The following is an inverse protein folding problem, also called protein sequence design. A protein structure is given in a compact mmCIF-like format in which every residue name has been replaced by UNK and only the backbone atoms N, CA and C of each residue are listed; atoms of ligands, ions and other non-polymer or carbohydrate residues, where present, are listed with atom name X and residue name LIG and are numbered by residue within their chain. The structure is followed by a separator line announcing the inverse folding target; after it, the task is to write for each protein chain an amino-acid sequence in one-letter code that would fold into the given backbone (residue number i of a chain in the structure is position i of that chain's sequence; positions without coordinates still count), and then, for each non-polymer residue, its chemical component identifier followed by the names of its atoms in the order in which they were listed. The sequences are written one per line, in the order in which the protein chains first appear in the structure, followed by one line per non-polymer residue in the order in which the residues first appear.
data_IF_841643072508
#
_entry.id   IF_841643072508
#
_cell.length_a   1.000
_cell.length_b   1.000
_cell.length_c   1.000
_cell.angle_alpha   90.00
_cell.angle_beta   90.00
_cell.angle_gamma   90.00
#
_symmetry.space_group_name_H-M   'P 1'
#
loop_
_entity.id
_entity.type
_entity.pdbx_description
1 polymer ?
#
# COMPACT_ATOMS: atom_id res chain seq x y z
N UNK A 1 -24.25 6.95 3.31
CA UNK A 1 -23.04 6.62 4.41
C UNK A 1 -21.83 6.12 3.59
N UNK A 2 -20.48 7.22 3.56
CA UNK A 2 -19.60 6.95 3.07
C UNK A 2 -18.47 6.34 3.34
N UNK A 3 -17.70 4.83 2.64
CA UNK A 3 -17.55 3.86 3.31
C UNK A 3 -16.02 4.40 2.65
N UNK A 4 -14.88 4.01 3.71
CA UNK A 4 -13.54 3.85 3.21
C UNK A 4 -12.56 2.94 2.82
N UNK A 5 -11.83 2.63 1.89
CA UNK A 5 -10.87 1.18 2.09
C UNK A 5 -9.33 1.95 2.61
N UNK A 6 -9.36 1.59 3.68
CA UNK A 6 -8.00 2.17 3.89
C UNK A 6 -6.95 1.06 3.60
N UNK A 7 -5.90 1.08 3.10
CA UNK A 7 -4.67 0.36 2.47
C UNK A 7 -3.23 0.01 3.62
N UNK A 8 -2.50 -0.36 4.24
CA UNK A 8 -1.69 -0.25 4.67
C UNK A 8 -0.48 -0.79 3.45
N UNK A 9 0.75 -0.10 3.53
CA UNK A 9 1.77 -0.36 2.98
C UNK A 9 2.54 -1.56 3.81
N UNK A 10 3.03 -2.63 2.97
CA UNK A 10 3.65 -3.56 3.79
C UNK A 10 4.59 -4.44 2.57
N UNK A 11 4.50 -3.45 1.05
CA UNK A 11 5.52 -4.67 -0.08
C UNK A 11 5.03 -5.97 -0.10
N UNK A 12 5.78 -7.18 0.19
CA UNK A 12 5.17 -8.44 -0.30
C UNK A 12 3.93 -8.66 0.50
N UNK A 13 4.06 -8.46 2.00
CA UNK A 13 3.04 -8.95 3.10
C UNK A 13 1.33 -7.75 2.78
N UNK A 14 1.33 -6.92 1.36
CA UNK A 14 0.69 -6.85 1.33
C UNK A 14 -0.45 -7.48 0.50
N UNK A 15 -0.66 -9.10 0.17
CA UNK A 15 -0.36 -9.85 -0.75
C UNK A 15 -2.05 -10.56 0.04
N UNK A 16 -1.66 -10.49 1.54
CA UNK A 16 -3.14 -10.06 2.22
C UNK A 16 -4.26 -9.47 2.00
N UNK A 17 -3.82 -8.33 1.82
CA UNK A 17 -5.08 -7.02 1.42
C UNK A 17 -5.42 -7.34 -0.07
N UNK A 18 -4.60 -8.03 -0.94
CA UNK A 18 -4.71 -8.12 -2.05
C UNK A 18 -5.96 -9.31 -2.29
N UNK A 19 -5.84 -10.37 -1.49
CA UNK A 19 -7.26 -11.25 -1.21
C UNK A 19 -7.97 -10.84 -0.36
N UNK A 20 -7.97 -9.86 0.21
CA UNK A 20 -9.29 -9.19 0.89
C UNK A 20 -10.30 -8.34 0.18
N UNK A 21 -9.25 -7.76 -1.16
CA UNK A 21 -9.41 -6.55 -2.41
C UNK A 21 -10.55 -7.52 -2.87
N UNK A 22 -9.83 -8.95 -3.48
CA UNK A 22 -10.84 -9.73 -4.39
C UNK A 22 -12.17 -10.19 -3.82
N UNK A 23 -11.73 -10.42 -2.49
CA UNK A 23 -13.58 -10.82 -2.15
C UNK A 23 -14.28 -9.51 -2.15
N UNK A 24 -13.62 -8.74 -1.91
CA UNK A 24 -14.66 -7.48 -1.98
C UNK A 24 -15.27 -7.20 -3.26
N UNK A 25 -14.82 -7.18 -4.25
CA UNK A 25 -14.92 -7.65 -5.56
C UNK A 25 -15.79 -8.75 -6.24
N UNK A 26 -15.58 -9.97 -5.70
CA UNK A 26 -16.49 -11.24 -5.64
C UNK A 26 -18.17 -10.77 -5.44
N UNK A 27 -17.90 -10.15 -4.10
CA UNK A 27 -19.02 -10.08 -3.40
C UNK A 27 -19.86 -8.48 -3.85
N UNK A 28 -19.49 -7.91 -4.92
CA UNK A 28 -19.87 -6.93 -5.49
C UNK A 28 -19.83 -5.73 -4.44
N UNK A 29 -18.85 -5.47 -3.73
CA UNK A 29 -18.63 -4.56 -2.29
C UNK A 29 -17.74 -3.76 -2.47
N UNK A 30 -18.32 -2.17 -3.30
CA UNK A 30 -17.36 -1.15 -3.91
C UNK A 30 -17.39 -0.11 -2.73
N UNK A 31 -16.57 0.77 -2.29
CA UNK A 31 -16.04 1.72 -1.42
C UNK A 31 -16.00 2.99 -2.43
N UNK A 32 -16.45 4.23 -1.77
CA UNK A 32 -16.78 5.38 -1.85
C UNK A 32 -15.20 6.17 -2.22
N UNK A 33 -14.27 5.68 -1.61
CA UNK A 33 -13.19 6.27 -0.74
C UNK A 33 -11.92 5.20 -0.95
N UNK A 34 -11.18 5.29 -1.76
CA UNK A 34 -9.88 4.72 -1.23
C UNK A 34 -8.85 5.04 -1.19
N UNK A 35 -7.80 4.91 0.19
CA UNK A 35 -7.00 5.31 -0.02
C UNK A 35 -5.50 4.40 0.50
N UNK A 36 -4.59 4.67 0.06
CA UNK A 36 -3.29 3.45 0.56
C UNK A 36 -1.91 3.99 0.08
N UNK A 37 -1.13 3.08 0.81
CA UNK A 37 0.41 3.81 1.09
C UNK A 37 1.22 2.31 -0.15
N UNK A 38 2.08 3.14 -0.80
CA UNK A 38 2.87 2.17 -1.06
C UNK A 38 3.04 1.10 -1.98
N UNK A 39 2.48 -0.06 -1.74
CA UNK A 39 2.18 -1.24 -2.30
C UNK A 39 0.55 -1.73 -1.77
N UNK A 40 0.31 -0.87 -0.82
CA UNK A 40 -1.24 -0.77 -0.56
C UNK A 40 -2.06 -0.11 -1.89
N UNK A 41 -2.00 1.11 -2.39
CA UNK A 41 -2.15 1.92 -3.24
C UNK A 41 -1.73 0.98 -4.49
N UNK A 42 -0.49 0.49 -5.00
CA UNK A 42 -0.44 0.19 -6.17
C UNK A 42 -1.13 -1.39 -5.98
N UNK A 43 -1.79 -2.44 -5.22
CA UNK A 43 -2.71 -2.80 -5.61
C UNK A 43 -3.57 -2.66 -5.43
N UNK A 44 -4.43 -1.30 -4.50
CA UNK A 44 -5.50 -1.12 -4.74
C UNK A 44 -6.15 -0.34 -6.12
N UNK A 45 -5.41 0.32 -6.69
CA UNK A 45 -5.71 0.78 -7.94
C UNK A 45 -6.38 -0.94 -8.90
N UNK A 46 -5.96 -1.89 -8.99
CA UNK A 46 -6.53 -3.19 -9.15
C UNK A 46 -8.05 -3.07 -8.27
N UNK A 47 -8.03 -3.09 -7.16
CA UNK A 47 -9.41 -2.77 -6.83
C UNK A 47 -10.59 -1.85 -7.80
N UNK A 48 -10.08 -0.19 -7.86
CA UNK A 48 -10.22 0.88 -8.19
C UNK A 48 -10.76 0.36 -9.72
N UNK A 49 -10.18 -0.54 -10.31
CA UNK A 49 -10.31 -1.05 -11.89
C UNK A 49 -11.62 -1.99 -11.72
N UNK A 50 -11.97 -2.62 -10.57
CA UNK A 50 -12.90 -3.92 -10.68
C UNK A 50 -11.75 -4.95 -11.30
N UNK A 51 -10.60 -4.90 -11.66
CA UNK A 51 -9.59 -6.81 -11.94
C UNK A 51 -9.77 -7.66 -11.16
N UNK A 52 -11.05 -8.12 -11.09
CA UNK A 52 -10.41 -9.68 -10.31
C UNK A 52 -9.39 -10.71 -10.12
N UNK A 53 -8.72 -10.93 -9.01
CA UNK A 53 -7.63 -11.48 -9.22
C UNK A 53 -5.90 -10.90 -10.50
N UNK A 54 -5.99 -9.32 -10.25
CA UNK A 54 -5.28 -8.66 -11.35
C UNK A 54 -3.96 -9.14 -11.01
N UNK A 55 -4.09 -9.12 -9.08
CA UNK A 55 -2.54 -9.23 -8.19
C UNK A 55 -1.91 -10.59 -8.24
N UNK A 56 -3.16 -11.39 -7.81
CA UNK A 56 -2.98 -12.80 -8.63
C UNK A 56 -1.87 -12.89 -9.70
N UNK A 57 -2.75 -12.60 -10.78
CA UNK A 57 -1.83 -12.90 -11.72
C UNK A 57 -0.20 -12.50 -12.05
N UNK A 58 -0.31 -11.18 -11.72
CA UNK A 58 1.07 -10.65 -11.27
C UNK A 58 1.88 -11.50 -10.28
N UNK A 59 1.70 -12.17 -9.27
CA UNK A 59 2.06 -12.67 -8.11
C UNK A 59 2.49 -14.08 -8.97
N UNK A 60 1.96 -14.64 -9.51
CA UNK A 60 2.39 -16.05 -10.06
C UNK A 60 2.87 -15.79 -11.64
N UNK A 61 3.24 -14.71 -12.38
CA UNK A 61 3.61 -14.35 -13.47
C UNK A 61 4.82 -14.19 -13.54
N UNK A 62 5.16 -13.19 -12.08
CA UNK A 62 6.44 -11.84 -12.07
C UNK A 62 6.94 -11.70 -11.28
N UNK A 63 6.19 -12.01 -9.95
CA UNK A 63 7.18 -12.21 -8.64
C UNK A 63 8.12 -12.57 -8.39
N UNK A 64 8.27 -13.62 -8.64
CA UNK A 64 9.68 -14.19 -9.06
C UNK A 64 10.84 -14.21 -10.02
N UNK A 65 10.05 -13.50 -11.14
CA UNK A 65 10.94 -12.78 -12.05
C UNK A 65 12.32 -11.72 -12.56
N UNK A 66 13.17 -12.21 -12.44
CA UNK A 66 14.34 -11.73 -12.04
C UNK A 66 14.30 -10.44 -12.19
N UNK A 67 13.35 -9.90 -14.05
CA UNK A 67 12.97 -8.38 -14.11
C UNK A 67 12.48 -7.79 -13.11
N UNK A 68 11.53 -8.20 -12.50
CA UNK A 68 10.77 -7.80 -11.02
C UNK A 68 11.64 -6.65 -10.07
N UNK A 69 12.26 -7.49 -9.21
CA UNK A 69 12.93 -7.16 -8.56
C UNK A 69 14.57 -7.31 -7.77
N UNK A 70 15.74 -6.81 -7.58
CA UNK A 70 16.60 -7.32 -6.77
C UNK A 70 17.60 -6.07 -6.79
N UNK A 71 18.89 -6.52 -6.14
CA UNK A 71 19.82 -5.68 -6.26
C UNK A 71 21.02 -5.41 -7.56
N UNK A 72 20.44 -5.80 -8.30
CA UNK A 72 21.20 -5.47 -9.80
C UNK A 72 20.64 -4.60 -10.12
N UNK A 73 18.95 -4.03 -10.09
CA UNK A 73 18.65 -2.69 -10.36
C UNK A 73 18.86 -1.76 -10.17
N UNK A 74 20.05 -1.97 -8.82
CA UNK A 74 19.80 -0.80 -7.89
C UNK A 74 21.46 0.31 -8.71
N UNK A 75 21.92 -1.00 -9.46
CA UNK A 75 23.12 -0.20 -10.21
C UNK A 75 22.84 -0.15 -11.69
N UNK A 76 21.34 -0.37 -12.13
CA UNK A 76 20.89 0.32 -13.35
C UNK A 76 21.08 1.69 -13.26
N UNK A 77 21.52 2.42 -14.21
CA UNK A 77 21.57 4.14 -14.17
C UNK A 77 20.51 4.38 -14.59
N UNK A 78 19.70 4.30 -15.62
CA UNK A 78 18.33 4.28 -15.25
C UNK A 78 17.28 4.22 -14.15
N UNK A 79 17.26 3.33 -13.52
CA UNK A 79 16.20 2.53 -12.72
C UNK A 79 16.49 3.08 -11.36
N UNK A 80 18.04 2.62 -11.09
CA UNK A 80 18.70 2.83 -9.73
C UNK A 80 17.87 2.70 -8.58
N UNK A 81 16.91 1.80 -8.52
CA UNK A 81 15.76 1.40 -7.53
C UNK A 81 15.99 -0.18 -7.22
N UNK A 82 15.56 -0.97 -6.08
CA UNK A 82 15.38 -2.44 -6.09
C UNK A 82 14.09 -2.92 -6.72
N UNK A 83 13.32 -2.21 -6.85
CA UNK A 83 12.46 -2.58 -8.24
C UNK A 83 12.87 -2.13 -9.18
N UNK A 84 12.41 -2.72 -10.33
CA UNK A 84 12.78 -2.18 -11.65
C UNK A 84 11.50 -1.78 -12.61
N UNK A 85 11.51 -0.33 -11.96
CA UNK A 85 10.15 0.68 -12.18
C UNK A 85 9.78 0.68 -13.82
N UNK A 86 10.44 0.28 -14.83
CA UNK A 86 9.83 0.50 -15.76
C UNK A 86 9.05 -0.99 -16.41
N UNK A 87 9.80 -2.37 -15.45
CA UNK A 87 8.98 -3.56 -15.68
C UNK A 87 7.90 -3.19 -15.11
N UNK A 88 7.90 -2.99 -13.95
CA UNK A 88 7.06 -3.23 -12.91
C UNK A 88 5.24 -2.12 -13.11
N UNK A 89 6.28 -0.54 -12.92
CA UNK A 89 5.02 0.64 -13.58
C UNK A 89 4.50 0.51 -15.32
N UNK A 90 5.32 0.35 -16.12
CA UNK A 90 4.95 0.34 -17.56
C UNK A 90 5.05 -1.10 -18.04
N UNK A 91 5.60 -1.95 -17.87
CA UNK A 91 5.62 -3.70 -19.14
C UNK A 91 4.44 -4.36 -18.62
N UNK A 92 4.07 -4.69 -17.52
CA UNK A 92 3.28 -5.12 -16.54
C UNK A 92 2.39 -4.88 -16.89
N UNK A 93 1.74 -3.27 -16.65
CA UNK A 93 0.34 -3.05 -16.94
C UNK A 93 -0.06 -2.37 -18.22
N UNK A 94 1.23 -2.68 -18.83
CA UNK A 94 0.49 -2.08 -20.89
C UNK A 94 0.39 -3.44 -21.22
N UNK A 95 1.90 -4.54 -21.18
CA UNK A 95 1.50 -5.57 -21.69
C UNK A 95 1.09 -7.50 -21.32
N UNK A 96 1.70 -7.22 -20.40
CA UNK A 96 1.92 -8.55 -19.79
C UNK A 96 0.59 -8.82 -18.72
N UNK A 97 0.37 -7.88 -17.72
CA UNK A 97 -1.40 -8.20 -17.27
C UNK A 97 -1.88 -6.76 -17.20
N UNK A 98 -2.59 -6.38 -18.67
CA UNK A 98 -2.84 -5.43 -18.66
C UNK A 98 -3.86 -4.66 -17.68
N UNK A 99 -4.11 -3.25 -17.52
CA UNK A 99 -4.13 -2.81 -17.03
C UNK A 99 -5.73 -1.81 -17.55
N UNK A 100 -7.08 -1.95 -16.71
CA UNK A 100 -8.07 -1.45 -17.26
C UNK A 100 -7.86 -0.11 -17.20
N UNK A 101 -7.66 1.00 -18.15
CA UNK A 101 -7.44 2.47 -17.67
C UNK A 101 -8.94 2.58 -18.02
N UNK A 102 -9.77 2.50 -18.83
CA UNK A 102 -11.51 3.14 -19.33
C UNK A 102 -12.43 2.78 -17.83
N UNK A 103 -12.11 1.58 -17.17
CA UNK A 103 -12.91 1.79 -15.77
C UNK A 103 -11.99 2.18 -14.70
N UNK A 104 -11.09 2.45 -14.96
CA UNK A 104 -10.35 3.63 -14.08
C UNK A 104 -10.19 4.37 -13.68
N UNK A 105 -10.16 5.13 -14.98
CA UNK A 105 -10.63 6.39 -15.39
C UNK A 105 -12.49 6.81 -15.18
N UNK A 106 -12.89 5.89 -15.30
CA UNK A 106 -14.51 6.11 -14.87
C UNK A 106 -15.35 5.89 -13.89
N UNK A 107 -14.35 5.87 -12.86
CA UNK A 107 -14.96 5.00 -11.72
C UNK A 107 -15.24 6.78 -10.65
N UNK A 108 -16.40 6.57 -10.42
CA UNK A 108 -17.15 7.64 -9.31
C UNK A 108 -15.66 8.01 -7.56
N UNK A 109 -15.64 6.51 -7.49
CA UNK A 109 -14.94 6.82 -6.11
C UNK A 109 -13.17 7.73 -6.24
N UNK A 110 -13.21 7.82 -4.95
CA UNK A 110 -11.59 8.59 -5.19
C UNK A 110 -11.15 7.57 -4.64
N UNK A 111 -9.63 7.90 -5.41
CA UNK A 111 -8.37 6.98 -5.11
C UNK A 111 -7.43 7.68 -4.89
N UNK A 112 -6.69 7.64 -3.55
CA UNK A 112 -5.66 8.47 -3.38
C UNK A 112 -4.59 7.81 -2.62
N UNK A 113 -3.31 8.28 -2.99
CA UNK A 113 -1.96 7.76 -3.08
C UNK A 113 -1.14 9.02 -1.76
N UNK A 114 -0.46 8.21 -1.10
CA UNK A 114 -0.55 8.61 0.04
C UNK A 114 1.83 8.75 -0.31
N UNK A 115 2.06 10.22 0.11
CA UNK A 115 3.60 10.06 -0.39
C UNK A 115 3.83 11.17 0.95
N UNK A 116 5.43 10.97 0.75
CA UNK A 116 5.91 11.71 1.86
C UNK A 116 6.87 12.94 0.99
N UNK A 117 6.75 14.27 1.41
CA UNK A 117 7.63 14.94 1.22
C UNK A 117 8.70 15.07 1.38
N UNK A 118 9.99 15.24 0.69
CA UNK A 118 11.54 15.11 1.26
C UNK A 118 11.65 16.45 1.57
N UNK A 119 11.27 17.30 0.94
CA UNK A 119 11.63 18.77 1.89
C UNK A 119 10.95 18.90 3.46
N UNK A 120 10.23 18.64 3.71
CA UNK A 120 9.24 19.07 4.69
C UNK A 120 9.07 17.61 5.68
N UNK A 121 9.46 16.54 5.18
CA UNK A 121 8.64 15.36 5.84
C UNK A 121 7.44 15.26 6.54
N UNK A 122 6.58 16.00 5.49
CA UNK A 122 4.82 15.45 5.44
C UNK A 122 4.14 14.76 4.90
N UNK A 123 2.84 14.25 5.17
CA UNK A 123 2.20 13.07 4.15
C UNK A 123 2.02 13.83 3.26
N UNK A 124 1.81 14.00 2.04
CA UNK A 124 0.87 14.53 1.35
C UNK A 124 -0.09 13.14 0.54
N UNK A 125 -1.50 13.43 0.36
CA UNK A 125 -2.24 12.78 -0.51
C UNK A 125 -2.65 13.37 -1.62
N UNK A 126 -2.22 12.76 -2.02
CA UNK A 126 -2.40 12.68 -3.88
C UNK A 126 -3.43 11.68 -4.38
N UNK A 127 -4.32 12.56 -4.69
CA UNK A 127 -5.38 12.18 -5.77
C UNK A 127 -5.05 11.56 -7.21
N UNK A 128 -5.20 9.85 -7.37
CA UNK A 128 -4.70 9.16 -8.63
C UNK A 128 -4.73 9.64 -9.83
N UNK A 129 -4.01 10.05 -10.54
CA UNK A 129 -4.59 11.47 -12.18
C UNK A 129 -5.34 10.21 -12.97
N UNK A 130 -5.82 10.87 -13.87
CA UNK A 130 -6.75 10.37 -15.06
C UNK A 130 -5.60 10.25 -16.11
N UNK A 131 -4.51 9.77 -15.72
CA UNK A 131 -3.80 9.41 -16.97
C UNK A 131 -3.00 7.93 -17.04
N UNK A 132 -2.62 7.16 -17.60
CA UNK A 132 -1.58 6.19 -17.87
C UNK A 132 -0.39 6.30 -17.06
N UNK A 133 -0.11 7.52 -16.72
CA UNK A 133 1.07 7.14 -16.00
C UNK A 133 1.00 7.54 -13.99
N UNK A 134 2.06 6.04 -14.14
CA UNK A 134 1.98 5.52 -12.13
C UNK A 134 3.09 6.53 -11.74
N UNK A 135 3.32 6.95 -12.05
CA UNK A 135 4.79 8.14 -11.08
C UNK A 135 4.60 8.44 -9.59
N UNK A 136 2.83 8.54 -9.32
CA UNK A 136 1.87 8.86 -8.18
C UNK A 136 2.38 6.94 -7.18
N UNK A 137 2.13 5.99 -8.01
CA UNK A 137 2.59 5.01 -7.49
C UNK A 137 3.99 5.07 -7.26
N UNK A 138 4.43 5.13 -8.06
CA UNK A 138 6.21 4.94 -7.91
C UNK A 138 6.93 5.13 -6.52
N UNK A 139 6.25 6.93 -6.35
CA UNK A 139 7.04 7.87 -5.20
C UNK A 139 5.87 7.18 -4.12
N UNK A 140 4.54 7.16 -3.62
CA UNK A 140 4.46 6.19 -2.90
C UNK A 140 5.07 5.01 -2.44
N UNK A 141 5.49 4.20 -3.50
CA UNK A 141 6.46 3.10 -3.08
C UNK A 141 7.73 3.10 -3.24
N UNK A 142 8.28 4.66 -3.18
CA UNK A 142 10.03 5.17 -2.95
C UNK A 142 10.13 5.09 -1.78
N UNK A 143 10.64 3.84 -0.99
CA UNK A 143 11.31 3.46 0.15
C UNK A 143 12.72 4.34 0.24
N UNK A 144 12.83 4.59 1.68
CA UNK A 144 14.70 5.32 1.31
C UNK A 144 15.56 3.82 1.54
N UNK A 145 16.68 4.63 0.65
CA UNK A 145 17.69 3.50 0.28
C UNK A 145 17.59 2.86 -0.66
N UNK A 146 16.18 1.66 -0.80
CA UNK A 146 15.74 0.90 -1.63
C UNK A 146 15.39 1.68 -3.11
N UNK A 147 15.15 3.37 -3.59
CA UNK A 147 14.74 3.83 -4.24
C UNK A 147 15.29 5.57 -4.43
N UNK A 148 15.67 6.13 -5.47
CA UNK A 148 15.68 7.76 -5.30
C UNK A 148 14.43 8.11 -4.92
N UNK A 149 14.43 9.34 -4.50
CA UNK A 149 13.46 9.99 -4.35
C UNK A 149 12.53 10.56 -5.77
N UNK A 150 11.72 10.53 -6.18
CA UNK A 150 10.58 10.42 -7.33
C UNK A 150 9.89 11.97 -7.33
N UNK A 151 10.41 12.65 -8.44
CA UNK A 151 10.02 13.97 -8.31
C UNK A 151 8.86 14.14 -9.41
N UNK A 152 8.09 14.54 -8.49
CA UNK A 152 6.33 15.28 -9.08
C UNK A 152 6.26 16.37 -9.52
N UNK A 153 6.55 17.16 -10.35
CA UNK A 153 5.86 18.60 -10.63
C UNK A 153 6.71 19.60 -9.93
N UNK A 154 8.05 18.87 -9.69
CA UNK A 154 9.33 19.43 -9.55
C UNK A 154 9.63 19.73 -7.94
N UNK A 155 8.39 18.76 -7.36
CA UNK A 155 8.80 18.27 -5.89
C UNK A 155 9.20 16.74 -5.62
N UNK A 156 10.48 16.82 -4.64
CA UNK A 156 10.89 14.93 -4.10
C UNK A 156 10.24 14.54 -2.95
N UNK A 157 9.55 13.65 -3.83
CA UNK A 157 8.89 12.83 -2.95
C UNK A 157 9.59 10.66 -1.93
N UNK A 158 9.02 10.13 -1.21
CA UNK A 158 9.58 9.40 -0.87
C UNK A 158 8.44 8.60 -0.42
N UNK A 159 8.34 6.83 0.23
CA UNK A 159 7.53 6.74 0.51
C UNK A 159 6.36 7.28 1.25
N UNK A 160 5.01 7.14 1.14
CA UNK A 160 4.13 7.83 2.37
C UNK A 160 4.30 7.18 3.72
N UNK A 161 4.28 6.26 3.83
CA UNK A 161 4.45 5.28 4.75
C UNK A 161 5.68 5.61 5.80
N UNK A 162 6.46 6.85 5.73
CA UNK A 162 7.29 7.06 6.83
C UNK A 162 6.55 8.27 7.20
N UNK A 163 5.90 9.35 6.66
CA UNK A 163 4.79 10.34 7.62
C UNK A 163 3.25 9.98 7.46
N UNK A 164 2.89 9.14 6.86
CA UNK A 164 1.52 8.23 7.80
C UNK A 164 1.53 6.87 6.71
N UNK A 165 1.50 5.81 7.61
CA UNK A 165 1.66 4.17 6.99
C UNK A 165 0.10 3.65 7.11
N UNK A 166 -1.18 4.71 7.97
CA UNK A 166 -2.46 3.74 8.00
C UNK A 166 -3.35 5.08 7.84
N UNK A 167 -3.39 5.79 6.90
CA UNK A 167 -4.15 6.67 6.57
C UNK A 167 -5.65 7.04 6.95
N UNK A 168 -5.77 6.36 7.87
CA UNK A 168 -7.62 6.43 8.25
C UNK A 168 -8.07 7.51 8.94
N UNK A 169 -7.22 8.59 9.05
CA UNK A 169 -7.58 9.79 9.84
C UNK A 169 -7.89 10.52 8.74
N UNK A 170 -6.78 10.56 7.37
CA UNK A 170 -7.28 11.38 6.18
C UNK A 170 -8.78 10.87 5.83
N UNK A 171 -9.13 9.65 5.44
CA UNK A 171 -10.22 9.11 5.08
C UNK A 171 -11.32 9.95 5.40
N UNK A 172 -11.52 9.59 7.21
CA UNK A 172 -12.32 10.31 7.85
C UNK A 172 -12.28 11.84 7.75
N UNK A 173 -11.26 12.42 7.52
CA UNK A 173 -11.83 13.85 7.63
C UNK A 173 -11.75 14.49 6.19
N UNK A 174 -11.52 13.32 5.06
CA UNK A 174 -12.19 13.58 3.74
C UNK A 174 -13.79 13.33 3.73
N UNK A 175 -14.55 12.89 5.18
CA UNK A 175 -15.96 12.86 4.78
C UNK A 175 -16.28 11.20 5.06
N UNK A 176 -15.62 10.21 5.26
CA UNK A 176 -16.20 9.15 5.09
C UNK A 176 -16.65 8.60 6.81
N UNK A 177 -18.12 8.12 6.76
CA UNK A 177 -18.56 8.05 8.06
C UNK A 177 -17.98 6.98 8.62
N UNK A 178 -17.28 5.82 7.95
CA UNK A 178 -16.73 4.51 8.18
C UNK A 178 -15.38 3.82 7.83
N UNK A 179 -14.49 3.07 7.67
CA UNK A 179 -13.13 2.87 6.96
C UNK A 179 -13.21 1.27 7.51
N UNK A 180 -13.19 0.40 6.31
CA UNK A 180 -12.45 -0.76 6.12
C UNK A 180 -10.85 -0.71 6.35
N UNK A 181 -10.27 -1.03 7.06
CA UNK A 181 -8.83 -1.10 6.96
C UNK A 181 -7.91 -2.23 6.72
N UNK A 182 -6.97 -2.54 6.06
CA UNK A 182 -6.23 -3.27 5.87
C UNK A 182 -5.06 -3.50 6.14
N UNK A 183 -4.47 -4.00 6.85
CA UNK A 183 -3.11 -4.50 7.68
C UNK A 183 -2.45 -5.25 6.97
N UNK A 184 -1.19 -5.05 7.47
CA UNK A 184 -0.02 -5.19 6.41
C UNK A 184 1.01 -6.04 7.45
N UNK A 185 0.53 -5.92 8.67
CA UNK A 185 1.13 -6.31 9.91
C UNK A 185 -0.02 -7.11 11.12
N UNK A 186 0.48 -8.27 11.86
CA UNK A 186 -0.50 -9.05 12.37
C UNK A 186 -1.18 -7.93 14.02
N UNK A 187 -2.80 -8.04 14.47
CA UNK A 187 -2.88 -7.32 15.55
C UNK A 187 -2.14 -7.86 16.51
N UNK A 188 -2.07 -6.54 17.46
CA UNK A 188 -0.58 -6.25 18.25
C UNK A 188 0.69 -6.24 18.12
N UNK A 189 0.96 -6.04 16.79
CA UNK A 189 2.04 -5.78 16.38
C UNK A 189 2.55 -3.90 16.61
N UNK A 190 4.15 -4.10 17.88
CA UNK A 190 4.21 -2.88 18.05
C UNK A 190 5.22 -2.34 16.75
N UNK A 191 5.41 -1.61 16.00
CA UNK A 191 7.37 -0.87 15.22
C UNK A 191 8.03 -0.47 16.17
N UNK A 192 9.27 -1.29 15.99
CA UNK A 192 10.37 -0.80 16.61
C UNK A 192 11.06 0.04 15.55
N UNK A 193 12.41 0.86 15.99
CA UNK A 193 13.68 1.38 15.42
C UNK A 193 13.98 0.38 14.40
N UNK A 194 13.93 0.80 12.94
CA UNK A 194 14.34 0.23 11.65
C UNK A 194 15.89 0.03 11.91
N UNK A 195 16.65 -1.12 11.34
CA UNK A 195 17.44 -1.24 11.13
C UNK A 195 18.76 -0.63 9.67
N UNK A 196 18.07 -0.27 8.98
CA UNK A 196 18.24 0.42 8.03
C UNK A 196 18.58 2.36 8.30
N UNK A 197 18.41 2.56 9.50
CA UNK A 197 18.02 4.03 10.01
C UNK A 197 19.39 5.09 10.28
N UNK A 198 20.24 4.04 10.47
CA UNK A 198 21.87 4.54 10.43
C UNK A 198 21.87 5.00 8.80
N UNK A 199 21.98 3.92 8.06
CA UNK A 199 22.35 4.28 6.32
C UNK A 199 21.49 5.57 5.79
N UNK A 200 19.87 5.74 6.23
CA UNK A 200 19.24 6.31 5.97
C UNK A 200 19.31 7.82 6.75
N UNK A 201 19.92 8.07 7.83
CA UNK A 201 20.54 9.39 8.35
C UNK A 201 21.66 9.63 7.97
N UNK A 202 22.21 8.65 7.18
CA UNK A 202 23.55 9.34 6.39
C UNK A 202 23.00 9.51 4.98
N UNK A 203 22.63 8.81 4.03
CA UNK A 203 21.91 9.21 2.79
C UNK A 203 21.14 10.86 2.85
N UNK A 204 20.28 10.80 3.73
CA UNK A 204 19.34 12.18 3.84
C UNK A 204 19.70 13.20 4.91
N UNK A 205 21.13 13.82 5.15
CA UNK A 205 21.47 14.10 6.31
C UNK A 205 21.00 15.75 6.14
N UNK A 206 20.76 16.20 4.58
CA UNK A 206 20.77 17.68 4.47
C UNK A 206 19.16 17.86 4.55
N UNK A 207 18.10 16.67 4.28
CA UNK A 207 16.95 16.59 5.09
C UNK A 207 16.32 16.20 6.25
N UNK A 208 16.87 17.23 7.13
CA UNK A 208 16.45 17.29 8.76
C UNK A 208 15.26 17.07 9.17
N UNK A 209 14.10 17.55 8.36
CA UNK A 209 13.00 17.39 8.78
C UNK A 209 12.22 15.78 8.22
N UNK A 210 12.56 15.01 7.05
CA UNK A 210 12.08 14.36 6.67
C UNK A 210 12.97 12.99 7.66
N UNK A 211 14.49 13.01 8.17
CA UNK A 211 15.14 12.39 9.01
C UNK A 211 14.03 12.38 9.89
N UNK A 212 13.19 13.34 10.57
CA UNK A 212 12.56 13.45 11.88
C UNK A 212 11.35 12.90 11.81
N UNK A 213 10.60 12.95 10.53
CA UNK A 213 9.66 11.96 10.00
C UNK A 213 9.90 10.62 9.83
N UNK A 214 10.93 10.15 9.83
CA UNK A 214 11.46 9.01 9.46
C UNK A 214 11.64 7.94 11.04
N UNK A 215 11.79 8.69 11.78
CA UNK A 215 13.35 8.30 13.33
C UNK A 215 11.16 8.12 14.09
N UNK A 216 10.37 9.31 14.28
CA UNK A 216 8.98 9.36 14.55
C UNK A 216 8.28 8.21 14.29
N UNK A 217 8.51 7.68 13.06
CA UNK A 217 7.27 6.69 12.48
C UNK A 217 7.17 5.85 13.37
N UNK A 218 7.95 4.90 14.29
CA UNK A 218 7.28 3.68 14.88
C UNK A 218 6.16 4.47 16.11
N UNK A 219 6.94 5.26 16.57
CA UNK A 219 5.61 6.30 17.50
C UNK A 219 4.47 6.70 17.00
N UNK A 220 4.50 7.17 15.52
CA UNK A 220 3.19 7.39 15.07
C UNK A 220 2.26 6.23 14.89
N UNK A 221 3.25 5.33 14.16
CA UNK A 221 2.74 3.76 13.65
C UNK A 221 1.84 3.31 14.97
N UNK A 222 2.51 2.93 16.27
CA UNK A 222 1.98 2.59 17.22
C UNK A 222 0.66 3.13 17.63
N UNK A 223 0.55 5.29 17.91
CA UNK A 223 -0.70 5.75 18.10
C UNK A 223 -1.65 5.24 17.10
N UNK A 224 -1.12 5.11 15.50
CA UNK A 224 -2.50 4.79 14.85
C UNK A 224 -2.79 3.29 15.21
N UNK A 225 -2.00 2.38 15.83
CA UNK A 225 -3.07 1.29 15.52
C UNK A 225 -4.11 1.52 17.24
N UNK A 226 -3.37 2.28 18.07
CA UNK A 226 -4.05 2.26 19.31
C UNK A 226 -5.79 3.17 19.50
N UNK A 227 -5.32 4.08 18.74
CA UNK A 227 -6.70 4.73 18.01
C UNK A 227 -7.45 4.38 16.95
N UNK A 228 -7.01 2.88 15.95
CA UNK A 228 -8.33 2.26 15.18
C UNK A 228 -8.65 1.26 16.32
N UNK A 229 -7.86 0.62 17.10
CA UNK A 229 -8.68 -0.48 18.14
C UNK A 229 -9.92 0.45 18.80
N UNK A 230 -9.73 1.73 18.98
CA UNK A 230 -10.78 2.67 20.12
C UNK A 230 -11.93 2.95 18.66
N UNK A 231 -11.99 3.09 17.38
CA UNK A 231 -12.64 3.00 16.66
C UNK A 231 -13.23 1.83 15.93
N UNK A 232 -12.44 0.81 16.15
CA UNK A 232 -13.47 -0.66 16.14
C UNK A 232 -14.43 -0.72 17.12
N UNK A 233 -14.06 -0.51 18.57
CA UNK A 233 -15.29 -0.55 19.51
C UNK A 233 -16.44 0.61 19.16
N UNK A 234 -15.93 1.62 18.90
CA UNK A 234 -17.26 2.98 18.05
C UNK A 234 -18.14 2.34 16.76
N UNK A 235 -17.35 1.35 16.21
CA UNK A 235 -18.28 1.03 15.18
C UNK A 235 -17.65 1.15 13.51
N UNK A 236 -16.76 2.65 13.95
CA UNK A 236 -16.34 3.47 12.95
C UNK A 236 -15.28 3.36 11.92
N UNK A 237 -14.50 2.24 12.53
CA UNK A 237 -13.86 1.21 12.08
C UNK A 237 -14.07 -0.23 11.58
N UNK A 238 -13.43 -1.02 10.85
CA UNK A 238 -13.48 -2.62 10.39
C UNK A 238 -12.40 -2.65 9.85
N UNK A 239 -11.21 -3.72 11.03
CA UNK A 239 -10.11 -3.85 10.56
C UNK A 239 -9.32 -5.27 10.02
N UNK A 240 -9.35 -5.46 9.18
CA UNK A 240 -9.05 -7.17 9.01
C UNK A 240 -6.94 -6.95 8.81
N UNK A 241 -6.36 -8.36 9.28
CA UNK A 241 -5.12 -7.87 9.67
C UNK A 241 -4.51 -9.58 9.62
N UNK A 242 -3.81 -10.07 9.03
CA UNK A 242 -2.95 -11.21 9.14
C UNK A 242 -2.49 -11.50 10.29
N UNK A 243 -2.48 -12.76 11.03
CA UNK A 243 -2.18 -13.59 11.57
C UNK A 243 -0.38 -13.75 11.68
N UNK A 244 0.23 -13.57 12.83
CA UNK A 244 1.55 -13.50 12.87
C UNK A 244 2.05 -14.93 12.32
N UNK A 245 1.36 -16.39 12.05
CA UNK A 245 1.70 -17.59 11.44
C UNK A 245 1.71 -17.15 9.64
N UNK A 246 0.57 -16.49 9.50
CA UNK A 246 0.75 -15.96 8.07
C UNK A 246 1.39 -14.81 7.49
N UNK A 247 2.29 -14.94 8.19
CA UNK A 247 3.56 -14.35 8.09
C UNK A 247 4.95 -14.58 8.83
N UNK A 248 4.69 -15.53 8.49
CA UNK A 248 6.22 -16.66 9.36
C UNK A 248 6.86 -16.67 8.05
N UNK A 249 7.83 -16.13 7.87
CA UNK A 249 9.57 -16.23 6.91
C UNK A 249 8.66 -14.76 5.75
N UNK A 250 7.90 -14.56 5.54
CA UNK A 250 7.69 -13.35 4.97
C UNK A 250 8.18 -11.94 5.22
N UNK A 251 9.12 -11.99 4.47
CA UNK A 251 10.28 -10.52 4.61
C UNK A 251 9.51 -9.39 3.76
N UNK A 252 9.69 -8.13 3.75
CA UNK A 252 9.12 -6.86 3.17
C UNK A 252 9.42 -7.23 1.39
N UNK A 253 10.64 -7.84 1.11
CA UNK A 253 11.26 -8.23 -0.21
C UNK A 253 10.96 -9.84 -0.52
N UNK A 254 10.28 -10.18 0.36
CA UNK A 254 10.11 -11.93 -0.28
C UNK A 254 9.40 -12.01 -1.65
N UNK A 255 9.24 -12.88 -2.35
CA UNK A 255 9.48 -13.34 -3.85
C UNK A 255 8.58 -14.76 -4.27
N UNK A 256 8.65 -15.53 -3.24
CA UNK A 256 8.93 -16.63 -3.39
C UNK A 256 6.93 -16.85 -3.68
N UNK A 257 6.23 -16.86 -4.49
CA UNK A 257 5.16 -17.66 -4.51
C UNK A 257 4.35 -18.57 -4.12
N UNK A 258 5.20 -19.72 -3.77
CA UNK A 258 4.75 -20.82 -2.70
C UNK A 258 4.64 -19.79 -1.13
N UNK A 259 5.17 -18.84 -1.09
CA UNK A 259 4.72 -18.09 0.55
C UNK A 259 3.31 -16.95 0.38
N UNK A 260 3.67 -16.27 -0.63
CA UNK A 260 3.20 -15.23 -0.97
C UNK A 260 1.68 -15.76 -1.55
N UNK A 261 1.30 -16.89 -2.01
CA UNK A 261 0.19 -17.13 -2.53
C UNK A 261 -0.61 -17.71 -1.64
N UNK A 262 -0.25 -18.37 -0.22
CA UNK A 262 -1.22 -18.98 1.01
C UNK A 262 -1.63 -17.50 1.63
N UNK A 263 -0.56 -16.34 1.79
CA UNK A 263 -1.12 -15.26 2.37
C UNK A 263 -1.79 -14.60 1.36
N UNK A 264 -2.13 -14.42 0.39
CA UNK A 264 -3.50 -14.11 -0.51
C UNK A 264 -4.68 -14.58 -0.03
N UNK A 265 -4.18 -16.17 -0.20
CA UNK A 265 -5.87 -16.96 -0.20
C UNK A 265 -6.35 -17.15 1.44
N UNK A 266 -5.29 -16.60 2.58
CA UNK A 266 -5.37 -16.12 3.80
C UNK A 266 -6.31 -15.24 4.32
N UNK A 267 -6.21 -13.85 3.05
CA UNK A 267 -6.75 -12.47 2.72
C UNK A 267 -8.02 -12.86 3.06
N UNK A 268 -8.44 -13.76 1.35
CA UNK A 268 -9.74 -13.70 0.79
C UNK A 268 -10.24 -14.96 1.91
N UNK A 269 -9.97 -15.72 2.64
CA UNK A 269 -10.75 -16.25 3.66
C UNK A 269 -10.69 -15.70 4.75
N UNK A 270 -10.23 -14.91 4.91
CA UNK A 270 -10.45 -14.11 6.82
C UNK A 270 -11.70 -12.68 6.10
N UNK A 271 -11.79 -12.74 4.97
CA UNK A 271 -13.04 -11.40 4.35
C UNK A 271 -14.41 -12.36 3.89
N UNK A 272 -13.94 -13.57 3.69
CA UNK A 272 -14.87 -14.50 3.66
C UNK A 272 -15.42 -14.73 5.14
N UNK A 273 -14.99 -15.45 6.04
CA UNK A 273 -15.42 -15.77 7.49
C UNK A 273 -15.82 -14.27 8.14
N UNK A 274 -15.56 -13.19 7.96
CA UNK A 274 -16.08 -11.42 8.24
C UNK A 274 -17.28 -11.52 7.08
N UNK A 275 -17.93 -12.13 6.41
CA UNK A 275 -18.86 -11.40 5.32
C UNK A 275 -20.03 -10.91 5.93
N UNK A 276 -20.60 -11.49 7.02
CA UNK A 276 -21.73 -11.19 7.60
C UNK A 276 -21.37 -9.79 8.30
N UNK A 277 -20.37 -9.79 8.84
CA UNK A 277 -19.42 -7.98 9.70
C UNK A 277 -19.34 -7.12 8.75
N UNK A 278 -18.58 -7.62 7.15
CA UNK A 278 -18.35 -6.50 6.32
C UNK A 278 -19.66 -6.13 5.58
N UNK A 279 -20.64 -7.43 5.19
CA UNK A 279 -21.70 -6.14 4.45
C UNK A 279 -22.88 -5.87 5.50
N UNK A 280 -22.93 -5.78 6.80
CA UNK A 280 -23.34 -4.98 7.70
C UNK A 280 -23.10 -3.85 7.87
N UNK A 281 -21.82 -3.81 7.87
CA UNK A 281 -20.91 -2.65 7.86
C UNK A 281 -21.09 -1.13 6.51
N UNK A 282 -20.60 -2.32 5.69
CA UNK A 282 -21.08 -1.64 4.34
C UNK A 282 -22.82 -0.19 4.36
N UNK A 283 -23.64 -1.08 4.95
CA UNK A 283 -25.05 -0.69 4.62
C UNK A 283 -25.03 0.53 5.45
#
# INVERSE_FOLDING_TARGET
MKIGLVIEGGASRTYFACGVMDWLLQNDIHTDYIIGVSAGISFGVSYCSRQFERNLRILKGYEEDKRYMGVRHLFDRKNKSYYNLEFVFETIPKELVPFDYKTFYSRKEQCIAVVTRLDSGKAEYIEMPVDDNFDVLKASCALPILFKPIVLNGVQYMDGGIADSIPFRKALADGCDKVIVLLSRPRGYIKGKESVAPLVKLAYRKHKKFLNSFQNRPEMYNASIRELEKLEKEGIALVLAPTEEELKGIGRTEKKVSLLEPLYRSGFAAAEKMSGEIKEFVR
#
